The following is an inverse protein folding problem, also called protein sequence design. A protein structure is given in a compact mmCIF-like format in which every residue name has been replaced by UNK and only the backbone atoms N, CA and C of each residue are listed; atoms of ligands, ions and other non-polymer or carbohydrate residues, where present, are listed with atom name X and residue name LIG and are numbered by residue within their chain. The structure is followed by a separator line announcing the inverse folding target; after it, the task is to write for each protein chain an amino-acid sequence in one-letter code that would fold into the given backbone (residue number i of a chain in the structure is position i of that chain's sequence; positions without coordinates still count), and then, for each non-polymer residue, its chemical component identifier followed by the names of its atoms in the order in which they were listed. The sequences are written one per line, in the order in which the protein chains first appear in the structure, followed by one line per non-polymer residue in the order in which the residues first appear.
data_IF_077058436494
#
_entry.id   IF_077058436494
#
_cell.length_a   1.000
_cell.length_b   1.000
_cell.length_c   1.000
_cell.angle_alpha   90.00
_cell.angle_beta   90.00
_cell.angle_gamma   90.00
#
_symmetry.space_group_name_H-M   'P 1'
#
loop_
_entity.id
_entity.type
_entity.pdbx_description
1 polymer ?
#
# COMPACT_ATOMS: atom_id res chain seq x y z
N UNK A 1 -6.35 24.81 -10.79
CA UNK A 1 -5.25 24.14 -9.64
C UNK A 1 -3.60 24.65 -10.11
N UNK A 2 -3.59 25.23 -8.83
CA UNK A 2 -1.84 25.83 -9.22
C UNK A 2 -1.23 24.49 -9.33
N UNK A 3 0.08 24.39 -10.08
CA UNK A 3 1.51 23.57 -9.89
C UNK A 3 2.05 22.98 -8.52
N UNK A 4 1.56 23.90 -7.24
CA UNK A 4 1.91 23.79 -6.34
C UNK A 4 0.96 22.65 -5.71
N UNK A 5 -0.19 22.87 -5.99
CA UNK A 5 -1.15 21.99 -5.63
C UNK A 5 -0.90 20.31 -5.82
N UNK A 6 -0.62 20.31 -7.26
CA UNK A 6 0.06 19.00 -7.87
C UNK A 6 1.10 18.65 -7.31
N UNK A 7 2.31 19.22 -7.25
CA UNK A 7 3.30 18.62 -6.62
C UNK A 7 3.24 18.36 -4.86
N UNK A 8 2.58 18.87 -4.16
CA UNK A 8 2.23 18.68 -2.92
C UNK A 8 1.56 17.68 -2.68
N UNK A 9 0.30 16.94 -3.98
CA UNK A 9 -0.29 15.91 -3.96
C UNK A 9 0.38 14.64 -4.29
N UNK A 10 1.41 15.02 -5.25
CA UNK A 10 2.33 13.80 -5.34
C UNK A 10 2.92 13.55 -4.22
N UNK A 11 4.01 14.26 -3.77
CA UNK A 11 4.50 13.95 -2.09
C UNK A 11 3.50 13.43 -1.27
N UNK A 12 2.53 13.63 -0.90
CA UNK A 12 1.52 13.15 0.41
C UNK A 12 1.05 11.91 -0.52
N UNK A 13 0.86 11.13 -1.89
CA UNK A 13 0.59 10.03 -2.24
C UNK A 13 1.69 9.00 -2.22
N UNK A 14 2.86 9.76 -2.72
CA UNK A 14 4.45 8.93 -1.97
C UNK A 14 4.18 8.24 -0.53
N UNK A 15 3.91 9.48 0.65
CA UNK A 15 4.09 9.38 1.63
C UNK A 15 3.25 8.31 2.25
N UNK A 16 1.71 7.93 1.61
CA UNK A 16 1.13 7.29 1.61
C UNK A 16 1.30 5.96 0.56
N UNK A 17 2.27 5.61 0.41
CA UNK A 17 2.63 4.77 -0.30
C UNK A 17 3.65 3.54 0.53
N UNK A 18 4.16 4.71 0.93
CA UNK A 18 5.23 4.72 1.58
C UNK A 18 4.87 3.93 3.12
N UNK A 19 4.09 4.35 3.77
CA UNK A 19 2.67 3.75 4.85
C UNK A 19 2.20 2.66 4.83
N UNK A 20 1.51 3.02 3.45
CA UNK A 20 1.56 1.06 3.37
C UNK A 20 2.49 0.04 2.77
N UNK A 21 3.28 0.24 2.43
CA UNK A 21 4.69 -0.74 2.13
C UNK A 21 5.15 -1.05 4.45
N UNK A 22 5.16 0.36 4.74
CA UNK A 22 5.55 -0.32 6.27
C UNK A 22 4.50 -1.24 6.76
N UNK A 23 3.17 -0.91 6.81
CA UNK A 23 1.91 -1.89 7.23
C UNK A 23 1.78 -2.78 6.90
N UNK A 24 2.09 -2.86 5.59
CA UNK A 24 2.27 -4.60 4.76
C UNK A 24 3.39 -5.14 5.53
N UNK A 25 4.30 -4.33 5.70
CA UNK A 25 5.34 -5.62 6.08
C UNK A 25 5.32 -5.91 7.37
N UNK A 26 4.77 -4.80 8.61
CA UNK A 26 3.78 -5.35 9.78
C UNK A 26 3.05 -6.76 9.73
N UNK A 27 2.56 -6.29 8.98
CA UNK A 27 1.23 -7.45 8.78
C UNK A 27 1.94 -8.79 8.67
N UNK A 28 3.12 -8.82 7.22
CA UNK A 28 3.63 -9.87 7.16
C UNK A 28 4.72 -10.65 7.81
N UNK A 29 4.87 -9.53 9.06
CA UNK A 29 5.92 -10.57 10.15
C UNK A 29 4.85 -11.20 11.03
N UNK A 30 3.86 -10.37 11.42
CA UNK A 30 2.84 -11.02 12.39
C UNK A 30 2.38 -11.85 12.27
N UNK A 31 1.78 -11.91 10.76
CA UNK A 31 1.21 -13.32 11.11
C UNK A 31 2.25 -14.54 10.85
N UNK A 32 3.15 -14.06 10.17
CA UNK A 32 4.69 -15.10 10.16
C UNK A 32 4.62 -15.21 11.19
N UNK A 33 4.73 -15.00 12.48
CA UNK A 33 4.77 -15.30 13.69
C UNK A 33 3.66 -16.44 14.13
N UNK A 34 2.52 -15.59 13.87
CA UNK A 34 1.29 -16.43 14.45
C UNK A 34 1.02 -17.87 13.41
N UNK A 35 1.70 -17.95 12.32
CA UNK A 35 1.75 -19.22 11.32
C UNK A 35 2.49 -20.05 12.42
N UNK A 36 3.95 -19.74 13.16
CA UNK A 36 5.40 -20.17 13.32
C UNK A 36 4.33 -20.68 14.69
N UNK A 37 4.01 -20.23 15.46
CA UNK A 37 3.46 -20.38 17.16
C UNK A 37 2.12 -21.13 16.77
N UNK A 38 1.61 -21.44 15.91
CA UNK A 38 0.18 -21.59 15.96
C UNK A 38 0.14 -23.75 16.13
N UNK A 39 -0.36 -24.35 16.44
CA UNK A 39 -0.55 -25.81 17.64
C UNK A 39 -1.29 -26.48 16.47
N UNK A 40 -2.42 -25.80 15.48
CA UNK A 40 -3.21 -26.72 14.47
C UNK A 40 -3.37 -25.90 13.12
N UNK A 41 -2.99 -27.70 12.58
CA UNK A 41 -3.12 -27.33 11.20
C UNK A 41 -4.00 -26.18 10.54
N UNK A 42 -5.30 -26.24 11.46
CA UNK A 42 -6.50 -25.42 10.90
C UNK A 42 -6.32 -24.03 11.21
N UNK A 43 -5.14 -23.83 12.68
CA UNK A 43 -5.15 -22.27 12.92
C UNK A 43 -3.84 -21.56 11.69
N UNK A 44 -3.13 -22.27 11.16
CA UNK A 44 -2.17 -21.94 10.30
C UNK A 44 -2.78 -21.69 9.18
N UNK A 45 -3.85 -22.55 8.57
CA UNK A 45 -4.27 -22.14 7.48
C UNK A 45 -4.68 -20.93 7.36
N UNK A 46 -5.74 -20.79 8.56
CA UNK A 46 -6.22 -19.72 8.59
C UNK A 46 -5.71 -18.12 8.41
N UNK A 47 -4.43 -18.35 9.32
CA UNK A 47 -3.02 -17.34 9.44
C UNK A 47 -2.44 -17.31 7.61
N UNK A 48 -2.70 -18.48 7.28
CA UNK A 48 -1.93 -18.35 6.26
C UNK A 48 -2.69 -17.22 4.84
N UNK A 49 -4.02 -17.53 5.11
CA UNK A 49 -5.05 -16.76 4.33
C UNK A 49 -5.02 -15.40 4.61
N UNK A 50 -4.87 -15.31 5.88
CA UNK A 50 -5.09 -13.81 6.52
C UNK A 50 -4.02 -12.79 5.83
N UNK A 51 -2.82 -13.48 6.36
CA UNK A 51 -1.41 -13.09 5.57
C UNK A 51 -1.74 -12.51 4.25
N UNK A 52 -1.87 -13.54 3.05
CA UNK A 52 -2.47 -13.01 1.90
C UNK A 52 -3.61 -12.45 1.65
N UNK A 53 -4.19 -12.14 2.15
CA UNK A 53 -5.71 -11.20 2.08
C UNK A 53 -5.26 -9.79 2.40
N UNK A 54 -4.63 -9.54 3.69
CA UNK A 54 -3.81 -8.46 3.94
C UNK A 54 -2.68 -8.02 3.20
N UNK A 55 -2.06 -8.73 2.64
CA UNK A 55 -0.98 -8.00 1.58
C UNK A 55 -1.36 -7.99 0.07
N UNK A 56 -2.49 -8.86 -0.27
CA UNK A 56 -3.53 -8.04 -1.34
C UNK A 56 -4.24 -6.79 -1.28
N UNK A 57 -5.02 -6.69 -0.22
CA UNK A 57 -4.99 -5.31 0.36
C UNK A 57 -4.30 -4.13 0.21
N UNK A 58 -3.06 -4.64 0.82
CA UNK A 58 -2.35 -3.71 1.01
C UNK A 58 -1.50 -2.86 -0.49
N UNK A 59 -1.51 -4.18 -1.44
CA UNK A 59 -1.09 -3.60 -2.81
C UNK A 59 -2.39 -3.05 -3.41
N UNK A 60 -3.26 -3.59 -3.24
CA UNK A 60 -4.19 -3.05 -4.14
C UNK A 60 -4.28 -1.34 -3.84
N UNK A 61 -4.38 -0.97 -2.68
CA UNK A 61 -4.13 0.41 -2.13
C UNK A 61 -3.07 1.19 -3.04
N UNK A 62 -1.45 0.78 -2.30
CA UNK A 62 -0.59 1.12 -3.34
C UNK A 62 -0.73 1.35 -5.02
N UNK A 63 -1.37 0.15 -5.40
CA UNK A 63 -1.82 0.74 -6.72
C UNK A 63 -2.67 1.60 -7.51
N UNK A 64 -3.30 1.82 -6.54
CA UNK A 64 -4.47 2.88 -6.86
C UNK A 64 -3.76 4.57 -5.91
N UNK A 65 -2.78 4.09 -5.11
CA UNK A 65 -2.19 5.41 -5.07
C UNK A 65 -0.87 5.62 -6.31
N UNK A 66 -0.78 5.03 -7.02
CA UNK A 66 0.37 5.16 -7.92
C UNK A 66 -0.48 5.55 -9.34
N UNK A 67 -1.65 5.26 -9.80
CA UNK A 67 -2.22 5.78 -10.64
C UNK A 67 -2.37 7.33 -10.17
N UNK A 68 -2.78 7.20 -8.73
CA UNK A 68 -3.40 8.61 -8.68
C UNK A 68 -2.30 9.77 -8.92
N UNK A 69 -0.75 9.22 -8.79
CA UNK A 69 0.27 9.83 -8.76
C UNK A 69 0.77 10.64 -10.51
N UNK A 70 0.15 9.06 -11.30
CA UNK A 70 0.72 9.47 -12.63
C UNK A 70 -0.74 10.60 -12.90
N UNK A 71 -1.59 10.60 -12.53
CA UNK A 71 -2.78 11.52 -13.08
C UNK A 71 -2.39 13.33 -12.85
N UNK A 72 -1.59 12.91 -11.11
CA UNK A 72 -1.66 13.95 -10.54
C UNK A 72 0.01 14.98 -11.56
N UNK A 73 0.70 13.91 -12.01
CA UNK A 73 1.85 13.83 -12.88
C UNK A 73 1.31 14.83 -14.49
N UNK A 74 0.52 13.87 -14.71
CA UNK A 74 -0.41 14.41 -16.06
C UNK A 74 -0.78 15.59 -15.97
N UNK A 75 -1.47 16.13 -15.24
CA UNK A 75 -2.21 17.27 -14.71
C UNK A 75 -1.05 18.41 -14.82
N UNK A 76 0.10 18.08 -13.84
CA UNK A 76 1.47 18.94 -13.53
C UNK A 76 1.85 19.54 -15.08
N UNK A 77 1.71 18.44 -15.75
CA UNK A 77 2.40 18.49 -17.38
C UNK A 77 1.74 19.63 -18.09
N UNK A 78 0.41 19.51 -18.06
CA UNK A 78 -0.35 20.67 -18.94
C UNK A 78 -0.21 21.93 -18.49
N UNK A 79 -0.85 21.92 -16.90
CA UNK A 79 -0.11 23.66 -16.81
C UNK A 79 1.59 23.72 -16.99
N UNK A 80 2.69 23.05 -17.91
CA UNK A 80 3.56 23.73 -17.76
C UNK A 80 3.72 24.03 -19.17
N UNK A 81 2.81 23.88 -20.05
CA UNK A 81 2.68 24.02 -21.58
C UNK A 81 2.41 25.78 -21.96
#
# INVERSE_FOLDING_TARGET
MSKEYYKKKIIDLRASIDRERAEKKKDNEYYARMIKSATSPSSKATYRKSKIDKAASHDRDIESYKRQIESAKQSLARLRR
#
